data_IF_808478709691
#
_entry.id   IF_808478709691
#
_cell.length_a   1.000
_cell.length_b   1.000
_cell.length_c   1.000
_cell.angle_alpha   90.00
_cell.angle_beta   90.00
_cell.angle_gamma   90.00
#
_symmetry.space_group_name_H-M   'P 1'
#
loop_
_entity.id
_entity.type
_entity.pdbx_description
1 polymer ?
#
# COMPACT_ATOMS: atom_id res chain seq x y z
N UNK A 1 1.79 0.75 17.39
CA UNK A 1 2.63 -0.93 16.94
C UNK A 1 3.92 -1.34 18.26
N UNK A 2 4.03 -0.38 19.07
CA UNK A 2 5.09 -0.38 19.69
C UNK A 2 4.69 -1.94 21.04
N UNK A 3 3.58 -1.49 21.06
CA UNK A 3 2.93 -2.19 22.63
C UNK A 3 2.71 -3.99 21.85
N UNK A 4 2.58 -3.78 20.59
CA UNK A 4 1.79 -5.37 20.55
C UNK A 4 3.27 -6.16 19.89
N UNK A 5 4.41 -5.52 20.30
CA UNK A 5 5.90 -6.35 20.17
C UNK A 5 6.38 -6.60 21.06
N UNK A 6 5.50 -6.05 22.03
CA UNK A 6 5.63 -6.34 23.70
C UNK A 6 4.18 -6.86 24.15
N UNK A 7 3.68 -7.77 23.56
CA UNK A 7 2.25 -8.53 23.99
C UNK A 7 1.46 -7.74 24.82
N UNK A 8 1.26 -6.71 24.83
CA UNK A 8 0.74 -5.12 24.98
C UNK A 8 -0.50 -4.72 23.95
N UNK A 9 -1.71 -5.73 24.44
CA UNK A 9 -3.20 -5.45 23.49
C UNK A 9 -4.14 -4.07 24.14
N UNK A 10 -3.79 -3.67 24.95
CA UNK A 10 -4.60 -2.75 25.74
C UNK A 10 -4.07 -1.16 25.59
N UNK A 11 -4.43 -0.30 25.41
CA UNK A 11 -4.12 0.90 25.35
C UNK A 11 -3.67 1.81 24.21
N UNK A 12 -3.95 1.19 23.08
CA UNK A 12 -2.93 1.11 21.47
C UNK A 12 -3.41 3.35 21.64
N UNK A 13 -2.65 3.87 21.40
CA UNK A 13 -2.80 5.56 21.19
C UNK A 13 -2.74 5.50 19.52
N UNK A 14 -3.27 6.68 18.83
CA UNK A 14 -3.65 6.67 17.47
C UNK A 14 -5.33 6.24 16.75
N UNK A 15 -5.13 5.53 15.26
CA UNK A 15 -6.53 5.71 14.82
C UNK A 15 -6.71 4.10 15.28
N UNK A 16 -5.78 3.16 15.34
CA UNK A 16 -5.97 1.79 15.73
C UNK A 16 -5.92 1.73 17.25
N UNK A 17 -7.28 1.25 18.10
CA UNK A 17 -7.27 1.56 19.58
C UNK A 17 -7.84 -0.08 20.03
N UNK A 18 -7.48 -1.14 18.91
CA UNK A 18 -7.96 -1.97 19.21
C UNK A 18 -7.06 -3.30 18.62
N UNK A 19 -6.66 -4.71 18.92
CA UNK A 19 -5.47 -5.31 18.12
C UNK A 19 -6.49 -5.88 17.08
N UNK A 20 -6.53 -5.78 16.01
CA UNK A 20 -6.96 -6.37 14.58
C UNK A 20 -6.73 -8.37 14.30
N UNK A 21 -6.09 -8.94 15.40
CA UNK A 21 -5.92 -10.40 15.17
C UNK A 21 -6.77 -10.66 16.54
N UNK A 22 -7.16 -12.43 16.37
CA UNK A 22 -7.52 -13.21 17.67
C UNK A 22 -6.49 -13.59 18.71
N UNK A 23 -7.06 -14.19 19.19
CA UNK A 23 -5.35 -14.71 20.40
C UNK A 23 -4.94 -15.23 19.11
N UNK A 24 -2.91 -15.48 19.48
CA UNK A 24 -2.17 -16.00 19.16
C UNK A 24 -1.32 -17.18 19.57
N UNK A 25 -2.15 -17.14 20.77
CA UNK A 25 -1.05 -17.98 21.94
C UNK A 25 0.60 -17.76 22.22
N UNK A 26 1.20 -18.52 22.99
CA UNK A 26 2.64 -18.11 23.38
C UNK A 26 3.37 -17.54 22.27
N UNK A 27 3.55 -16.43 21.85
CA UNK A 27 4.80 -15.89 21.34
C UNK A 27 5.78 -15.23 21.75
N UNK A 28 6.96 -15.74 21.48
CA UNK A 28 8.49 -14.61 21.43
C UNK A 28 8.05 -12.94 21.75
N UNK A 29 7.94 -12.68 22.50
CA UNK A 29 7.47 -11.01 22.11
C UNK A 29 8.99 -10.35 23.12
N UNK A 30 9.56 -8.90 22.86
CA UNK A 30 10.41 -8.22 23.08
C UNK A 30 9.62 -7.54 24.86
N UNK A 31 10.93 -7.52 25.50
CA UNK A 31 10.41 -7.38 26.61
C UNK A 31 10.74 -5.85 26.82
N UNK A 32 9.64 -4.61 27.41
CA UNK A 32 9.75 -3.28 27.16
C UNK A 32 11.31 -2.94 28.38
N UNK A 33 12.18 -2.06 27.96
CA UNK A 33 13.08 -1.40 28.44
C UNK A 33 14.17 -2.54 28.49
N UNK A 34 14.28 -3.73 27.41
CA UNK A 34 15.40 -4.67 27.20
C UNK A 34 16.17 -3.87 25.84
N UNK A 35 17.70 -4.00 25.60
CA UNK A 35 18.36 -3.15 24.94
C UNK A 35 17.62 -3.32 23.48
N UNK A 36 17.31 -4.89 23.43
CA UNK A 36 16.58 -5.13 22.01
C UNK A 36 15.23 -4.54 21.76
N UNK A 37 14.31 -4.39 22.78
CA UNK A 37 13.30 -3.22 22.12
C UNK A 37 13.51 -1.72 21.91
N UNK A 38 14.79 -1.15 22.48
CA UNK A 38 14.99 -0.24 22.57
C UNK A 38 15.05 -0.04 21.00
N UNK A 39 16.14 -0.44 20.72
CA UNK A 39 16.94 -0.84 19.07
C UNK A 39 15.44 -0.72 18.23
N UNK A 40 14.42 -2.11 18.75
CA UNK A 40 13.43 -1.90 17.72
C UNK A 40 12.55 -0.30 17.32
N UNK A 41 12.20 -0.50 18.67
CA UNK A 41 11.54 1.27 18.77
C UNK A 41 12.08 2.33 18.01
N UNK A 42 13.68 2.41 18.39
CA UNK A 42 14.78 3.51 17.24
C UNK A 42 14.12 3.12 15.85
N UNK A 43 14.67 2.20 15.46
CA UNK A 43 14.48 1.65 13.95
C UNK A 43 13.16 1.99 13.22
N UNK A 44 12.22 1.61 14.07
CA UNK A 44 10.61 1.51 13.58
C UNK A 44 10.09 3.06 13.19
N UNK A 45 10.59 4.11 14.35
CA UNK A 45 10.46 5.29 14.40
C UNK A 45 11.87 6.50 13.88
N UNK A 46 12.28 5.34 13.07
CA UNK A 46 13.71 6.08 12.52
C UNK A 46 12.90 7.37 11.31
N UNK A 47 13.32 8.50 11.79
CA UNK A 47 13.18 9.64 10.30
C UNK A 47 13.07 9.27 8.72
N UNK A 48 13.70 8.69 8.72
CA UNK A 48 14.28 7.86 7.16
C UNK A 48 13.47 6.99 6.99
N UNK A 49 13.16 5.93 7.47
CA UNK A 49 11.97 5.19 7.28
C UNK A 49 10.38 5.60 7.29
N UNK A 50 9.90 6.23 8.22
CA UNK A 50 9.08 6.97 8.11
C UNK A 50 8.45 8.00 6.56
N UNK A 51 9.75 8.01 6.25
CA UNK A 51 9.91 9.00 5.13
C UNK A 51 9.72 8.09 3.97
N UNK A 52 10.18 7.36 3.76
CA UNK A 52 10.13 6.43 2.87
C UNK A 52 8.72 5.24 2.50
N UNK A 53 8.10 4.81 4.43
CA UNK A 53 6.98 4.46 4.13
C UNK A 53 6.08 5.23 3.83
N UNK A 54 6.28 6.79 4.01
CA UNK A 54 4.85 7.38 3.10
C UNK A 54 5.12 7.70 1.77
N UNK A 55 6.36 7.27 1.33
CA UNK A 55 6.30 7.76 -0.39
C UNK A 55 6.02 6.08 -1.03
N UNK A 56 5.83 5.58 -0.38
CA UNK A 56 5.90 3.96 -0.65
C UNK A 56 4.02 3.62 -0.85
N UNK A 57 3.60 4.67 0.26
CA UNK A 57 2.00 4.65 0.34
C UNK A 57 1.09 4.62 -0.45
N UNK A 58 0.55 3.99 -1.01
CA UNK A 58 -0.40 3.52 -2.26
C UNK A 58 -1.05 5.03 -2.46
N UNK A 59 -1.30 5.73 -1.82
CA UNK A 59 -2.23 7.08 -2.16
C UNK A 59 -1.31 7.96 -2.57
N UNK A 60 -0.04 8.37 -2.71
CA UNK A 60 1.45 8.69 -3.87
C UNK A 60 1.72 7.92 -4.85
N UNK A 61 1.36 6.77 -5.26
CA UNK A 61 1.94 6.37 -6.37
C UNK A 61 1.13 6.34 -7.65
N UNK A 62 1.80 7.30 -8.60
CA UNK A 62 0.59 7.21 -10.13
C UNK A 62 1.12 5.77 -11.08
N UNK A 63 1.90 5.07 -10.35
CA UNK A 63 2.51 3.96 -10.92
C UNK A 63 0.95 3.54 -12.11
N UNK A 64 -0.12 2.76 -10.96
CA UNK A 64 -1.47 2.01 -11.89
C UNK A 64 -1.46 3.45 -12.62
N UNK A 65 -2.20 3.96 -12.72
CA UNK A 65 -2.18 5.52 -13.37
C UNK A 65 -2.05 5.31 -14.58
N UNK A 66 -0.37 5.57 -14.17
CA UNK A 66 0.56 5.84 -15.73
C UNK A 66 0.67 4.46 -16.44
N UNK A 67 0.50 3.01 -15.73
CA UNK A 67 0.09 2.28 -16.62
C UNK A 67 -1.02 1.72 -17.21
N UNK A 68 -2.19 2.64 -16.31
CA UNK A 68 -3.13 1.91 -17.42
C UNK A 68 -3.12 3.27 -18.65
N UNK A 69 -2.53 4.51 -18.34
CA UNK A 69 -2.57 5.41 -19.49
C UNK A 69 -1.81 4.77 -20.87
N UNK A 70 -0.78 4.00 -20.40
CA UNK A 70 -0.03 3.27 -21.78
C UNK A 70 -0.48 2.26 -22.27
N UNK A 71 -1.76 1.88 -21.45
CA UNK A 71 -2.34 0.62 -22.05
C UNK A 71 -3.50 1.14 -22.76
N UNK A 72 -4.27 2.30 -22.57
CA UNK A 72 -5.26 3.31 -23.01
C UNK A 72 -4.50 3.74 -24.37
N UNK A 73 -3.19 4.21 -24.38
CA UNK A 73 -2.74 4.46 -25.75
C UNK A 73 -2.22 3.64 -26.67
N UNK A 74 -1.93 2.96 -25.90
CA UNK A 74 -1.50 1.50 -27.14
C UNK A 74 -3.07 1.12 -28.09
N UNK A 75 -4.19 0.98 -27.16
CA UNK A 75 -5.56 0.51 -27.42
C UNK A 75 -6.02 1.45 -28.40
N UNK A 76 -6.24 2.66 -27.80
CA UNK A 76 -7.29 4.09 -28.45
C UNK A 76 -6.25 5.48 -28.74
N UNK A 77 -5.11 5.31 -29.61
CA UNK A 77 -4.34 5.79 -29.82
C UNK A 77 -5.33 7.16 -30.82
N UNK A 78 -4.95 8.43 -30.19
CA UNK A 78 -5.47 9.67 -30.47
C UNK A 78 -5.18 10.06 -32.17
N UNK A 79 -3.62 9.38 -32.54
CA UNK A 79 -2.96 10.28 -33.61
C UNK A 79 -3.70 9.51 -34.91
N UNK A 80 -3.98 8.33 -34.88
CA UNK A 80 -4.22 7.67 -36.35
C UNK A 80 -6.06 7.94 -37.24
N UNK A 81 -6.68 7.39 -36.74
CA UNK A 81 -8.29 8.04 -37.20
C UNK A 81 -9.11 7.82 -35.74
N UNK A 82 -9.91 9.30 -35.63
CA UNK A 82 -10.62 9.05 -34.40
C UNK A 82 -12.11 9.09 -34.89
N UNK A 83 -12.88 8.52 -34.28
CA UNK A 83 -14.31 8.19 -34.58
C UNK A 83 -14.62 8.23 -32.78
N UNK A 84 -15.51 8.91 -32.57
CA UNK A 84 -16.44 9.08 -30.93
C UNK A 84 -16.51 7.43 -30.90
N UNK A 85 -17.19 6.88 -31.41
CA UNK A 85 -17.53 5.20 -31.22
C UNK A 85 -16.44 4.44 -31.01
N UNK A 86 -15.34 4.18 -32.56
CA UNK A 86 -14.52 3.32 -32.19
C UNK A 86 -13.29 3.69 -31.01
N UNK A 87 -13.29 5.34 -30.67
CA UNK A 87 -12.51 5.86 -29.66
C UNK A 87 -13.32 4.71 -28.56
N UNK A 88 -14.47 5.16 -28.08
CA UNK A 88 -15.20 4.64 -26.67
C UNK A 88 -15.35 3.05 -26.80
N UNK A 89 -14.90 2.15 -28.02
CA UNK A 89 -14.77 0.80 -28.34
C UNK A 89 -13.68 0.20 -27.67
N UNK A 90 -12.35 0.98 -28.22
CA UNK A 90 -11.22 0.89 -27.67
C UNK A 90 -10.76 1.15 -26.51
N UNK A 91 -11.33 2.47 -25.82
CA UNK A 91 -11.08 2.21 -24.53
C UNK A 91 -11.72 1.81 -23.64
N UNK A 92 -12.67 0.97 -24.18
CA UNK A 92 -14.04 -0.45 -23.61
C UNK A 92 -12.65 -1.31 -22.90
N UNK A 93 -12.48 -1.79 -24.39
CA UNK A 93 -11.56 -2.86 -24.46
C UNK A 93 -9.65 -2.79 -23.66
N UNK A 94 -9.43 -1.47 -23.30
CA UNK A 94 -8.21 -1.02 -22.79
C UNK A 94 -8.52 -1.43 -21.27
N UNK A 95 -9.79 -1.11 -20.89
CA UNK A 95 -10.08 -1.42 -19.48
C UNK A 95 -10.79 -2.52 -19.07
N UNK A 96 -10.76 -3.67 -20.03
CA UNK A 96 -11.17 -4.82 -19.53
C UNK A 96 -9.61 -5.52 -19.32
N UNK A 97 -8.81 -5.01 -20.34
CA UNK A 97 -7.38 -5.72 -20.70
C UNK A 97 -6.77 -5.37 -19.27
N UNK A 98 -6.56 -4.18 -19.17
CA UNK A 98 -5.98 -4.05 -17.87
C UNK A 98 -6.39 -4.40 -16.54
N UNK A 99 -8.09 -4.30 -16.20
CA UNK A 99 -8.43 -4.69 -15.17
C UNK A 99 -8.62 -6.55 -14.78
N UNK A 100 -7.91 -7.08 -16.12
CA UNK A 100 -7.59 -8.59 -16.66
C UNK A 100 -6.14 -9.18 -16.22
N UNK A 101 -5.69 -7.99 -16.02
CA UNK A 101 -4.24 -8.25 -16.26
C UNK A 101 -3.35 -6.89 -14.76
N UNK A 102 -3.82 -6.17 -14.51
CA UNK A 102 -3.57 -5.69 -12.70
C UNK A 102 -3.83 -6.27 -11.82
N UNK A 103 -3.03 -7.09 -11.50
CA UNK A 103 -2.77 -8.13 -10.53
C UNK A 103 -1.80 -7.41 -9.28
#
# INVERSE_FOLDING_TARGET
MERHVANMHMGHPGLYTHCAHNDLGERECLVPGTTAHNKFVEVVNSPRLLKDIRQLAPCTHTFSLEAFHGVLIGFAPKSVCFSPEGMRARAQFAILHFNENAS
#
